data_IF_928260179649
#
_entry.id   IF_928260179649
#
_cell.length_a   1.000
_cell.length_b   1.000
_cell.length_c   1.000
_cell.angle_alpha   90.00
_cell.angle_beta   90.00
_cell.angle_gamma   90.00
#
_symmetry.space_group_name_H-M   'P 1'
#
loop_
_entity.id
_entity.type
_entity.pdbx_description
1 polymer ?
#
# COMPACT_ATOMS: atom_id res chain seq x y z
N UNK A 1 -13.69 -7.25 20.25
CA UNK A 1 -12.74 -7.95 19.54
C UNK A 1 -11.91 -7.04 18.37
N UNK A 2 -10.82 -6.92 18.92
CA UNK A 2 -9.92 -6.46 17.92
C UNK A 2 -9.30 -7.42 16.74
N UNK A 3 -9.84 -7.55 15.86
CA UNK A 3 -9.17 -7.92 14.41
C UNK A 3 -7.66 -7.42 14.14
N UNK A 4 -6.79 -8.48 13.82
CA UNK A 4 -6.00 -8.46 12.90
C UNK A 4 -5.78 -7.39 11.70
N UNK A 5 -5.44 -6.28 11.28
CA UNK A 5 -5.73 -5.72 10.03
C UNK A 5 -5.66 -6.75 8.99
N UNK A 6 -4.83 -7.55 8.63
CA UNK A 6 -4.70 -8.75 7.94
C UNK A 6 -6.07 -9.49 7.93
N UNK A 7 -6.45 -9.94 8.62
CA UNK A 7 -7.72 -11.02 8.75
C UNK A 7 -8.92 -10.39 9.10
N UNK A 8 -9.21 -9.20 8.63
CA UNK A 8 -10.27 -7.88 8.34
C UNK A 8 -10.34 -8.11 6.95
N UNK A 9 -8.75 -7.88 6.10
CA UNK A 9 -8.69 -7.78 5.11
C UNK A 9 -9.02 -9.09 4.01
N UNK A 10 -8.71 -10.02 4.45
CA UNK A 10 -8.47 -11.67 4.03
C UNK A 10 -10.61 -11.77 4.12
N UNK A 11 -11.12 -11.52 5.41
CA UNK A 11 -12.77 -11.37 5.41
C UNK A 11 -13.01 -10.12 4.32
N UNK A 12 -12.61 -8.93 3.82
CA UNK A 12 -13.57 -8.47 3.06
C UNK A 12 -13.43 -8.70 1.43
N UNK A 13 -11.97 -9.09 1.46
CA UNK A 13 -11.94 -9.78 0.18
C UNK A 13 -12.61 -11.11 -0.48
N UNK A 14 -12.49 -12.10 0.43
CA UNK A 14 -13.76 -13.22 0.79
C UNK A 14 -15.41 -12.74 0.31
N UNK A 15 -15.64 -11.52 0.98
CA UNK A 15 -16.87 -10.82 1.00
C UNK A 15 -17.24 -10.69 -0.53
N UNK A 16 -15.91 -9.58 -1.01
CA UNK A 16 -16.23 -8.48 -2.03
C UNK A 16 -16.37 -9.90 -3.53
N UNK A 17 -15.62 -10.85 -3.21
CA UNK A 17 -15.46 -12.09 -3.95
C UNK A 17 -17.04 -12.84 -4.14
N UNK A 18 -17.76 -12.84 -2.72
CA UNK A 18 -19.11 -13.71 -2.93
C UNK A 18 -20.20 -12.18 -3.85
N UNK A 19 -20.18 -11.24 -3.51
CA UNK A 19 -20.34 -10.05 -4.17
C UNK A 19 -20.33 -9.89 -5.62
N UNK A 20 -18.95 -9.74 -5.96
CA UNK A 20 -18.91 -9.78 -7.41
C UNK A 20 -19.26 -11.20 -8.05
N UNK A 21 -19.54 -12.31 -7.27
CA UNK A 21 -19.77 -13.70 -8.35
C UNK A 21 -21.67 -13.58 -8.23
N UNK A 22 -22.32 -13.65 -6.82
CA UNK A 22 -23.61 -12.59 -7.14
C UNK A 22 -24.36 -11.31 -8.24
N UNK A 23 -23.07 -10.65 -8.03
CA UNK A 23 -23.38 -9.76 -9.72
C UNK A 23 -23.19 -10.32 -11.02
N UNK A 24 -22.31 -11.45 -11.36
CA UNK A 24 -22.34 -11.82 -12.43
C UNK A 24 -23.36 -12.78 -12.35
N UNK A 25 -24.11 -13.28 -11.59
CA UNK A 25 -25.20 -14.28 -11.90
C UNK A 25 -26.61 -13.28 -12.00
N UNK A 26 -26.74 -12.39 -11.79
CA UNK A 26 -27.58 -11.75 -11.47
C UNK A 26 -28.29 -10.70 -12.88
N UNK A 27 -29.19 -10.47 -13.24
CA UNK A 27 -30.00 -10.40 -14.30
C UNK A 27 -29.07 -9.08 -14.94
N UNK A 28 -28.91 -8.42 -16.03
CA UNK A 28 -28.10 -7.36 -16.80
C UNK A 28 -29.33 -6.49 -16.57
N UNK A 29 -30.43 -6.49 -16.47
CA UNK A 29 -31.49 -5.68 -16.57
C UNK A 29 -32.05 -5.24 -15.15
N UNK A 30 -31.63 -6.01 -14.10
CA UNK A 30 -32.18 -5.72 -12.88
C UNK A 30 -30.83 -4.86 -12.25
N UNK A 31 -30.99 -3.42 -12.82
CA UNK A 31 -30.14 -2.46 -12.94
C UNK A 31 -30.41 -1.85 -11.08
N UNK A 32 -31.34 -1.89 -10.04
CA UNK A 32 -31.15 -2.03 -8.74
C UNK A 32 -30.16 -2.57 -8.34
N UNK A 33 -30.58 -3.77 -8.15
CA UNK A 33 -29.85 -4.99 -7.63
C UNK A 33 -28.10 -4.83 -8.06
N UNK A 34 -28.10 -4.41 -9.49
CA UNK A 34 -26.95 -4.44 -10.00
C UNK A 34 -26.21 -2.98 -9.27
N UNK A 35 -26.79 -2.20 -9.10
CA UNK A 35 -26.42 -1.12 -8.69
C UNK A 35 -25.95 -1.18 -7.01
N UNK A 36 -26.74 -1.83 -6.09
CA UNK A 36 -26.46 -1.93 -4.73
C UNK A 36 -25.30 -3.10 -4.75
N UNK A 37 -25.34 -4.40 -5.25
CA UNK A 37 -23.82 -4.91 -5.78
C UNK A 37 -22.58 -4.55 -5.52
N UNK A 38 -22.77 -3.64 -6.99
CA UNK A 38 -22.10 -2.98 -7.19
C UNK A 38 -21.23 -1.83 -5.91
N UNK A 39 -22.47 -1.13 -5.51
CA UNK A 39 -21.67 -0.26 -4.15
C UNK A 39 -21.08 -0.78 -2.64
N UNK A 40 -21.63 -1.95 -3.06
CA UNK A 40 -21.22 -3.10 -1.98
C UNK A 40 -19.77 -3.35 -1.77
N UNK A 41 -19.53 -3.57 -3.33
CA UNK A 41 -18.14 -4.09 -3.70
C UNK A 41 -17.12 -3.20 -3.74
N UNK A 42 -17.81 -2.01 -4.23
CA UNK A 42 -16.87 -0.50 -3.96
C UNK A 42 -16.70 -0.33 -2.52
N UNK A 43 -17.38 -0.26 -1.59
CA UNK A 43 -17.45 0.12 -0.01
C UNK A 43 -16.46 -0.48 0.52
N UNK A 44 -16.41 -1.85 0.16
CA UNK A 44 -15.15 -3.03 0.54
C UNK A 44 -14.14 -2.61 0.04
N UNK A 45 -14.05 -2.50 -1.13
CA UNK A 45 -12.61 -2.06 -1.79
C UNK A 45 -11.61 -0.96 -1.38
N UNK A 46 -12.51 -0.08 -0.95
CA UNK A 46 -12.24 1.37 -0.11
C UNK A 46 -11.73 0.88 1.06
N UNK A 47 -12.37 -0.04 1.90
CA UNK A 47 -12.27 -0.08 3.42
C UNK A 47 -10.77 -0.93 3.25
N UNK A 48 -10.58 -2.19 2.49
CA UNK A 48 -9.35 -3.25 2.15
C UNK A 48 -8.25 -1.92 1.78
N UNK A 49 -8.38 -0.53 0.85
CA UNK A 49 -7.58 0.09 0.46
C UNK A 49 -6.93 1.18 2.07
N UNK A 50 -8.31 1.74 2.34
CA UNK A 50 -7.72 2.57 4.00
C UNK A 50 -6.74 1.20 4.90
N UNK A 51 -7.34 -0.11 5.04
CA UNK A 51 -6.35 -0.84 6.14
C UNK A 51 -4.53 -1.27 5.42
N UNK A 52 -4.77 -1.26 3.96
CA UNK A 52 -3.57 -1.35 3.75
C UNK A 52 -2.45 0.22 3.75
N UNK A 53 -3.31 1.19 3.42
CA UNK A 53 -2.72 2.64 3.86
C UNK A 53 -2.20 2.19 5.08
N UNK A 54 -2.98 2.01 6.31
CA UNK A 54 -2.50 2.07 7.48
C UNK A 54 -1.35 1.30 7.90
N UNK A 55 -0.79 0.45 7.14
CA UNK A 55 -0.35 -0.58 7.25
C UNK A 55 1.40 -0.10 7.40
N UNK A 56 2.06 -0.13 8.17
CA UNK A 56 3.46 0.23 8.66
C UNK A 56 4.36 -0.40 7.40
N UNK A 57 5.17 0.71 6.84
CA UNK A 57 6.18 0.05 5.92
C UNK A 57 6.71 -1.36 5.93
N UNK A 58 6.49 -2.50 5.05
CA UNK A 58 6.49 -4.05 5.47
C UNK A 58 8.49 -3.65 5.71
N UNK A 59 9.04 -4.79 6.43
CA UNK A 59 10.09 -5.14 7.13
C UNK A 59 11.04 -5.23 5.48
N UNK A 60 10.90 -5.81 4.43
CA UNK A 60 11.60 -6.08 3.09
C UNK A 60 11.66 -4.41 2.62
N UNK A 61 10.90 -3.50 2.66
CA UNK A 61 10.34 -2.36 2.28
C UNK A 61 11.70 -0.74 3.14
N UNK A 62 11.27 -1.66 4.23
CA UNK A 62 12.40 -0.76 5.20
C UNK A 62 13.80 -1.34 5.16
N UNK A 63 13.72 -2.40 5.18
CA UNK A 63 15.40 -2.87 4.65
C UNK A 63 15.43 -1.92 2.89
N UNK A 64 15.12 -2.15 2.03
CA UNK A 64 15.66 -1.74 0.91
C UNK A 64 15.55 -0.29 0.86
N UNK A 65 14.70 0.48 1.56
CA UNK A 65 15.30 2.07 2.19
C UNK A 65 16.37 2.51 2.63
N UNK A 66 16.57 1.20 3.61
CA UNK A 66 17.88 1.63 4.42
C UNK A 66 19.18 1.12 3.33
N UNK A 67 18.94 0.02 2.64
CA UNK A 67 19.96 -0.22 1.88
C UNK A 67 20.24 0.66 0.79
N UNK A 68 19.28 1.60 0.31
CA UNK A 68 18.94 2.80 -0.91
C UNK A 68 20.03 3.51 0.24
N UNK A 69 19.63 3.87 1.21
CA UNK A 69 20.12 5.00 2.26
C UNK A 69 21.49 5.30 2.22
N UNK A 70 22.47 3.73 2.91
CA UNK A 70 23.86 3.56 2.83
C UNK A 70 24.29 3.76 1.67
N UNK A 71 23.84 3.09 0.45
CA UNK A 71 24.14 3.32 -1.12
C UNK A 71 24.39 4.81 -1.54
N UNK A 72 22.93 5.23 -1.30
CA UNK A 72 22.92 6.81 -1.97
C UNK A 72 24.13 7.76 -0.80
N UNK A 73 24.60 7.19 0.53
CA UNK A 73 25.64 7.78 1.37
C UNK A 73 26.76 7.57 1.02
N UNK A 74 27.75 5.79 0.58
CA UNK A 74 28.25 5.47 -0.08
C UNK A 74 29.06 6.29 -1.58
N UNK A 75 27.95 6.86 -2.36
CA UNK A 75 27.89 7.66 -3.48
C UNK A 75 28.05 9.00 -3.18
N UNK A 76 27.82 9.49 -2.37
CA UNK A 76 27.78 10.96 -1.94
C UNK A 76 29.80 11.56 -2.04
N UNK A 77 30.25 10.06 -1.13
CA UNK A 77 31.46 10.07 -1.12
C UNK A 77 32.58 9.79 -2.01
N UNK A 78 31.75 9.63 -3.60
CA UNK A 78 32.55 9.30 -4.69
C UNK A 78 32.35 10.28 -5.44
N UNK A 79 31.44 11.06 -5.38
CA UNK A 79 30.52 12.21 -6.05
C UNK A 79 31.61 13.52 -6.00
N UNK A 80 32.26 14.20 -7.39
CA UNK A 80 32.66 15.08 -7.36
C UNK A 80 31.46 15.69 -8.29
N UNK A 81 31.03 16.98 -8.47
CA UNK A 81 31.07 18.15 -7.71
C UNK A 81 30.30 18.22 -6.01
N UNK A 82 30.45 19.26 -5.02
CA UNK A 82 30.08 18.75 -4.04
C UNK A 82 28.25 19.01 -3.97
N UNK A 83 27.81 20.10 -4.70
CA UNK A 83 26.49 19.66 -4.68
C UNK A 83 25.71 18.74 -5.08
N UNK A 84 26.17 17.80 -5.48
CA UNK A 84 25.45 16.27 -5.93
C UNK A 84 25.94 15.43 -4.28
N UNK A 85 27.37 15.71 -3.89
CA UNK A 85 27.47 15.21 -2.66
C UNK A 85 26.20 15.48 -1.54
N UNK A 86 26.06 17.03 -1.14
CA UNK A 86 24.92 17.63 -0.84
C UNK A 86 23.06 16.97 -1.05
N UNK A 87 22.90 16.84 -2.00
CA UNK A 87 21.83 15.92 -3.04
C UNK A 87 21.79 14.43 -2.15
N UNK A 88 22.75 13.75 -2.55
CA UNK A 88 22.92 12.45 -2.29
C UNK A 88 22.94 12.61 -0.78
N UNK A 89 23.62 13.36 0.00
CA UNK A 89 23.48 13.26 1.51
C UNK A 89 22.21 13.49 1.88
N UNK A 90 21.67 14.33 1.25
CA UNK A 90 20.70 14.75 1.66
C UNK A 90 19.03 13.30 1.17
N UNK A 91 19.43 13.06 0.46
CA UNK A 91 18.40 11.53 -0.16
C UNK A 91 18.76 10.61 0.80
N UNK A 92 20.50 10.21 1.08
CA UNK A 92 20.51 9.34 1.95
C UNK A 92 19.45 9.33 3.59
N UNK A 93 19.37 10.55 3.81
CA UNK A 93 18.88 10.82 5.17
C UNK A 93 17.18 11.01 4.61
N UNK A 94 17.07 11.17 4.04
CA UNK A 94 15.53 11.24 3.62
C UNK A 94 15.12 9.55 3.76
N UNK A 95 15.56 8.87 2.60
CA UNK A 95 15.76 7.18 3.34
C UNK A 95 15.95 6.42 4.04
N UNK A 96 16.51 6.92 5.02
CA UNK A 96 16.65 6.46 6.38
C UNK A 96 15.76 6.67 7.38
N UNK A 97 15.27 7.99 7.18
CA UNK A 97 13.94 8.65 8.04
C UNK A 97 12.70 7.83 7.58
N UNK A 98 12.26 7.73 6.48
CA UNK A 98 11.42 6.88 5.77
C UNK A 98 11.33 5.48 6.26
N UNK A 99 12.83 5.04 6.45
CA UNK A 99 12.89 3.33 6.96
C UNK A 99 12.23 3.66 8.43
N UNK A 100 12.23 4.78 9.36
CA UNK A 100 11.37 4.42 10.75
C UNK A 100 10.16 4.58 10.71
N UNK A 101 9.44 4.78 9.61
CA UNK A 101 7.71 4.46 9.90
C UNK A 101 7.07 2.94 9.26
#
# INVERSE_FOLDING_TARGET
MTWIPEEEIEQLEAERHRYAATFSHTDPNDTVTRAHLQHEMDWRTRRIQQLQEQRPLGWGARLALRGAALAAAWAAWQVDPLWATITLGLLAAFLAFLSLG
#
